data_IF_193168192237
#
_entry.id   IF_193168192237
#
_cell.length_a   1.000
_cell.length_b   1.000
_cell.length_c   1.000
_cell.angle_alpha   90.00
_cell.angle_beta   90.00
_cell.angle_gamma   90.00
#
_symmetry.space_group_name_H-M   'P 1'
#
loop_
_entity.id
_entity.type
_entity.pdbx_description
1 polymer ?
#
# COMPACT_ATOMS: atom_id res chain seq x y z
N UNK A 1 17.63 2.93 20.23
CA UNK A 1 17.37 4.20 19.51
C UNK A 1 16.90 4.37 17.84
N UNK A 2 17.47 3.53 17.11
CA UNK A 2 17.28 3.71 15.96
C UNK A 2 15.28 3.47 15.66
N UNK A 3 15.35 2.46 16.17
CA UNK A 3 13.95 1.74 16.01
C UNK A 3 12.57 2.86 16.81
N UNK A 4 13.04 3.90 17.59
CA UNK A 4 12.18 4.84 18.02
C UNK A 4 12.01 5.89 17.09
N UNK A 5 13.21 5.84 16.45
CA UNK A 5 13.11 7.51 15.34
C UNK A 5 12.66 6.73 14.28
N UNK A 6 12.74 5.22 13.70
CA UNK A 6 11.58 4.73 12.79
C UNK A 6 10.21 5.14 13.22
N UNK A 7 9.80 4.63 14.12
CA UNK A 7 8.54 4.72 14.79
C UNK A 7 8.14 5.93 14.55
N UNK A 8 8.76 7.13 14.88
CA UNK A 8 7.88 8.60 14.81
C UNK A 8 8.09 8.96 13.54
N UNK A 9 8.89 8.41 12.53
CA UNK A 9 9.12 8.49 11.16
C UNK A 9 7.65 7.90 10.43
N UNK A 10 7.59 6.99 10.86
CA UNK A 10 5.95 6.15 10.42
C UNK A 10 4.60 6.93 10.58
N UNK A 11 5.06 7.51 12.06
CA UNK A 11 3.95 8.43 12.65
C UNK A 11 3.71 9.93 11.94
N UNK A 12 5.12 10.11 11.57
CA UNK A 12 4.60 11.50 10.42
C UNK A 12 4.54 11.06 9.03
N UNK A 13 4.36 9.96 8.81
CA UNK A 13 3.93 9.57 6.91
C UNK A 13 2.26 9.00 7.60
N UNK A 14 1.97 8.58 8.40
CA UNK A 14 0.57 7.98 9.00
C UNK A 14 -0.40 9.52 8.61
N UNK A 15 0.15 10.50 9.45
CA UNK A 15 -0.31 11.54 9.36
C UNK A 15 -1.26 12.21 7.47
N UNK A 16 -0.17 12.16 6.75
CA UNK A 16 -0.05 12.24 5.86
C UNK A 16 -1.11 11.43 4.49
N UNK A 17 -1.10 9.90 4.95
CA UNK A 17 -1.89 9.05 4.52
C UNK A 17 -3.17 9.11 5.11
N UNK A 18 -3.57 9.10 6.61
CA UNK A 18 -4.60 9.81 6.52
C UNK A 18 -5.49 10.92 6.47
N UNK A 19 -4.79 12.08 6.15
CA UNK A 19 -4.91 13.37 5.42
C UNK A 19 -5.99 12.97 4.15
N UNK A 20 -4.93 12.45 3.46
CA UNK A 20 -5.78 11.97 1.88
C UNK A 20 -6.83 11.03 1.86
N UNK A 21 -6.54 10.27 3.08
CA UNK A 21 -7.93 9.04 2.84
C UNK A 21 -9.32 10.58 3.35
N UNK A 22 -9.03 11.19 4.53
CA UNK A 22 -9.83 12.33 5.13
C UNK A 22 -10.50 13.09 3.76
N UNK A 23 -9.70 13.69 2.94
CA UNK A 23 -9.94 14.59 1.94
C UNK A 23 -10.40 13.77 0.50
N UNK A 24 -10.53 12.28 0.31
CA UNK A 24 -10.71 11.79 -0.11
C UNK A 24 -12.73 11.24 0.04
N UNK A 25 -12.60 11.11 1.03
CA UNK A 25 -13.99 10.55 1.54
C UNK A 25 -14.93 11.15 2.48
N UNK A 26 -14.28 12.31 3.20
CA UNK A 26 -15.01 13.28 4.25
C UNK A 26 -15.30 14.50 3.87
N UNK A 27 -14.51 15.26 3.09
CA UNK A 27 -14.49 16.54 2.70
C UNK A 27 -15.18 16.57 0.93
N UNK A 28 -16.36 17.75 1.17
CA UNK A 28 -17.20 17.98 -0.17
C UNK A 28 -16.46 17.78 -1.35
N UNK A 29 -16.98 16.94 -2.41
CA UNK A 29 -16.83 17.00 -3.59
C UNK A 29 -16.63 18.66 -4.73
N UNK A 30 -15.92 19.46 -4.97
CA UNK A 30 -15.50 20.61 -5.91
C UNK A 30 -16.12 20.49 -7.06
N UNK A 31 -15.82 19.02 -7.93
CA UNK A 31 -15.97 18.82 -8.90
C UNK A 31 -17.08 17.77 -8.96
N UNK A 32 -18.22 17.49 -9.30
CA UNK A 32 -19.07 16.46 -9.38
C UNK A 32 -19.20 15.63 -11.23
N UNK A 33 -18.07 16.45 -12.05
CA UNK A 33 -18.20 15.77 -13.08
C UNK A 33 -17.67 13.94 -13.03
N UNK A 34 -18.44 13.44 -13.93
CA UNK A 34 -18.50 11.94 -13.59
C UNK A 34 -16.67 11.47 -14.07
N UNK A 35 -15.93 10.71 -13.32
CA UNK A 35 -14.65 10.37 -13.71
C UNK A 35 -15.00 9.31 -14.02
N UNK A 36 -14.48 9.05 -15.43
CA UNK A 36 -14.48 7.63 -15.81
C UNK A 36 -13.32 7.25 -16.15
N UNK A 37 -12.86 6.53 -15.34
CA UNK A 37 -11.63 5.70 -15.56
C UNK A 37 -11.63 4.64 -17.07
N UNK A 38 -10.99 4.74 -17.65
CA UNK A 38 -11.21 3.16 -18.62
C UNK A 38 -10.32 1.82 -17.74
N UNK A 39 -11.26 1.09 -18.45
CA UNK A 39 -11.17 -0.18 -17.96
C UNK A 39 -10.28 -0.76 -17.62
N UNK A 40 -8.80 -0.52 -18.52
CA UNK A 40 -7.66 -0.87 -18.29
C UNK A 40 -6.95 -0.84 -16.62
N UNK A 41 -7.63 0.88 -16.56
CA UNK A 41 -6.76 1.18 -15.25
C UNK A 41 -7.52 1.15 -14.13
N UNK A 42 -9.12 0.48 -14.48
CA UNK A 42 -10.12 -0.10 -13.43
C UNK A 42 -9.27 -1.56 -12.75
N UNK A 43 -9.01 -2.14 -13.98
CA UNK A 43 -8.71 -3.67 -14.25
C UNK A 43 -7.06 -3.31 -13.20
N UNK A 44 -6.22 -2.86 -13.86
CA UNK A 44 -4.90 -2.87 -12.57
C UNK A 44 -4.65 -2.00 -11.57
N UNK A 45 -5.78 -1.61 -11.26
CA UNK A 45 -5.91 -1.27 -10.05
C UNK A 45 -6.53 -2.47 -8.86
N UNK A 46 -7.45 -3.25 -9.53
CA UNK A 46 -7.92 -3.75 -8.73
C UNK A 46 -7.64 -4.84 -8.22
N UNK A 47 -6.58 -5.62 -9.08
CA UNK A 47 -6.00 -6.71 -9.49
C UNK A 47 -4.81 -6.18 -8.41
N UNK A 48 -3.92 -5.05 -8.28
CA UNK A 48 -2.96 -4.57 -7.36
C UNK A 48 -3.93 -4.84 -5.87
N UNK A 49 -5.18 -4.22 -5.52
CA UNK A 49 -5.38 -4.32 -4.67
C UNK A 49 -6.00 -5.68 -4.16
N UNK A 50 -6.15 -6.25 -4.56
CA UNK A 50 -6.67 -7.68 -4.93
C UNK A 50 -4.30 -8.69 -4.11
N UNK A 51 -4.20 -8.63 -5.38
CA UNK A 51 -2.42 -9.14 -5.06
C UNK A 51 -1.87 -8.48 -3.28
N UNK A 52 -2.58 -7.46 -2.92
CA UNK A 52 -2.00 -6.88 -1.57
C UNK A 52 -3.01 -7.70 -0.40
N UNK A 53 -3.89 -7.42 -0.75
CA UNK A 53 -4.69 -8.28 0.38
C UNK A 53 -4.62 -9.92 0.59
N UNK A 54 -3.82 -10.25 -0.69
CA UNK A 54 -3.66 -11.87 -0.99
C UNK A 54 -2.08 -11.88 -0.37
N UNK A 55 -1.26 -11.17 -0.55
CA UNK A 55 -0.45 -11.14 0.17
C UNK A 55 -0.22 -10.99 1.40
N UNK A 56 -0.75 -10.05 1.71
CA UNK A 56 -1.17 -9.33 3.32
C UNK A 56 -1.68 -10.74 4.03
N UNK A 57 -2.95 -11.18 3.73
CA UNK A 57 -3.15 -12.35 4.81
C UNK A 57 -2.36 -13.53 4.67
N UNK A 58 -1.35 -13.80 3.32
CA UNK A 58 -0.71 -14.81 3.28
C UNK A 58 1.11 -14.63 3.35
N UNK A 59 1.76 -14.08 4.38
CA UNK A 59 2.59 -13.35 4.20
C UNK A 59 4.55 -14.34 4.05
N UNK A 60 3.90 -15.90 4.26
CA UNK A 60 4.43 -16.77 4.97
C UNK A 60 5.27 -16.71 3.53
N UNK A 61 4.58 -16.98 2.46
CA UNK A 61 4.68 -17.80 0.80
C UNK A 61 6.00 -16.45 0.59
N UNK A 62 5.84 -15.66 0.71
CA UNK A 62 6.54 -14.23 0.33
C UNK A 62 8.09 -14.57 1.13
N UNK A 63 7.99 -14.31 2.25
CA UNK A 63 8.91 -14.76 3.57
C UNK A 63 9.96 -15.85 2.91
N UNK A 64 9.26 -16.91 2.34
CA UNK A 64 10.30 -18.12 1.81
C UNK A 64 10.83 -17.94 0.85
N UNK A 65 10.43 -17.12 0.02
CA UNK A 65 10.93 -16.65 -1.55
C UNK A 65 12.05 -15.82 -1.40
N UNK A 66 12.04 -14.95 0.04
CA UNK A 66 12.82 -13.65 0.40
C UNK A 66 14.08 -14.78 0.75
N UNK A 67 13.76 -15.61 1.96
CA UNK A 67 14.61 -16.68 2.79
C UNK A 67 15.40 -17.36 1.96
N UNK A 68 15.21 -17.70 0.66
CA UNK A 68 15.78 -18.67 0.13
C UNK A 68 16.73 -17.90 -1.11
N UNK A 69 16.34 -16.99 -1.49
CA UNK A 69 17.13 -15.72 -2.25
C UNK A 69 18.27 -15.13 -1.31
N UNK A 70 18.03 -14.87 -0.44
CA UNK A 70 19.11 -14.37 1.05
C UNK A 70 19.84 -15.62 0.98
N UNK A 71 19.97 -16.77 1.13
CA UNK A 71 20.96 -17.77 1.29
C UNK A 71 21.25 -18.10 -0.09
N UNK A 72 20.88 -17.69 -1.21
CA UNK A 72 21.57 -18.35 -2.18
C UNK A 72 22.62 -17.00 -2.42
N UNK A 73 21.92 -15.70 -2.09
CA UNK A 73 23.23 -14.42 -2.45
C UNK A 73 24.54 -14.90 -1.59
N UNK A 74 24.23 -15.68 -0.24
CA UNK A 74 25.65 -15.33 0.56
C UNK A 74 26.52 -17.08 0.04
N UNK A 75 26.48 -17.36 -1.08
CA UNK A 75 27.03 -18.33 -1.65
C UNK A 75 27.53 -18.06 -2.75
#
# INVERSE_FOLDING_TARGET
WPVVVAVLLAVIGAFYYLRIVKLMYFDDAIDHTPIKAPVDMQLVLSMNALALLLLGMLPQVLMNVCGLSVVTSLQ
#
